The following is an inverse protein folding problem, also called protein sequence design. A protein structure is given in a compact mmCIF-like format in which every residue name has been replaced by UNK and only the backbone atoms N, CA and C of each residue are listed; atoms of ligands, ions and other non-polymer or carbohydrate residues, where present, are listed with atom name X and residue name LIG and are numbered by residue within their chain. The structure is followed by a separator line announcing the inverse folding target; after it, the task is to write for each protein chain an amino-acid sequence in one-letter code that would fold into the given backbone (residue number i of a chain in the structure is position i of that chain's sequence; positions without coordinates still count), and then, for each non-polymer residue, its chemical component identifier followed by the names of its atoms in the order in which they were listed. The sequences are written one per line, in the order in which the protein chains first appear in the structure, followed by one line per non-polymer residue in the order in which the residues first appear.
data_IF_554167991563
#
_entry.id   IF_554167991563
#
_cell.length_a   1.000
_cell.length_b   1.000
_cell.length_c   1.000
_cell.angle_alpha   90.00
_cell.angle_beta   90.00
_cell.angle_gamma   90.00
#
_symmetry.space_group_name_H-M   'P 1'
#
loop_
_entity.id
_entity.type
_entity.pdbx_description
1 polymer ?
#
# COMPACT_ATOMS: atom_id res chain seq x y z
N UNK A 1 9.05 -19.86 6.86
CA UNK A 1 8.71 -18.49 6.43
C UNK A 1 9.10 -17.43 7.16
N UNK A 2 9.84 -16.44 7.19
CA UNK A 2 9.99 -15.70 8.24
C UNK A 2 8.92 -14.19 7.73
N UNK A 3 8.11 -13.12 8.35
CA UNK A 3 7.92 -11.99 8.29
C UNK A 3 8.21 -11.05 8.89
N UNK A 4 8.43 -10.24 8.30
CA UNK A 4 8.74 -8.86 8.65
C UNK A 4 7.34 -7.79 8.26
N UNK A 5 6.89 -7.31 9.62
CA UNK A 5 5.62 -6.00 9.23
C UNK A 5 6.79 -5.03 9.96
N UNK A 6 7.16 -4.10 8.68
CA UNK A 6 7.96 -2.93 8.84
C UNK A 6 6.67 -1.40 8.43
N UNK A 7 5.45 -1.39 8.52
CA UNK A 7 4.40 -0.70 9.17
C UNK A 7 4.77 0.13 10.11
N UNK A 8 4.80 1.79 10.15
CA UNK A 8 4.86 2.24 11.15
C UNK A 8 3.66 3.28 10.94
N UNK A 9 2.79 3.41 11.95
CA UNK A 9 1.57 4.30 11.71
C UNK A 9 1.80 5.60 11.97
N UNK A 10 1.00 6.09 11.03
CA UNK A 10 0.69 7.51 9.93
C UNK A 10 1.85 7.51 9.43
N UNK A 11 2.57 6.88 9.13
CA UNK A 11 3.73 7.31 8.15
C UNK A 11 3.11 7.47 6.67
N UNK A 12 4.20 8.38 5.67
CA UNK A 12 3.67 8.71 4.46
C UNK A 12 4.92 7.95 3.50
N UNK A 13 5.42 8.23 2.14
CA UNK A 13 5.91 8.02 1.19
C UNK A 13 6.72 8.41 1.85
N UNK A 14 6.92 9.59 1.99
CA UNK A 14 8.33 10.16 2.68
C UNK A 14 9.07 9.45 3.48
N UNK A 15 8.33 9.07 4.46
CA UNK A 15 9.33 8.25 5.70
C UNK A 15 9.07 6.94 5.37
N UNK A 16 9.01 6.27 4.70
CA UNK A 16 9.18 4.95 3.89
C UNK A 16 10.23 4.96 3.34
N UNK A 17 10.42 5.91 2.28
CA UNK A 17 11.66 6.17 1.43
C UNK A 17 12.90 6.43 2.40
N UNK A 18 12.95 7.68 3.27
CA UNK A 18 13.67 7.75 4.34
C UNK A 18 14.36 6.75 4.75
N UNK A 19 13.35 5.82 5.78
CA UNK A 19 14.04 4.14 5.88
C UNK A 19 14.55 3.14 5.58
N UNK A 20 13.53 3.07 4.18
CA UNK A 20 13.80 1.81 3.57
C UNK A 20 15.24 1.02 3.33
N UNK A 21 16.35 2.15 3.26
CA UNK A 21 17.39 1.95 3.21
C UNK A 21 18.57 1.78 4.53
N UNK A 22 17.75 1.52 5.32
CA UNK A 22 18.48 0.85 6.92
C UNK A 22 17.51 -0.16 7.41
N UNK A 23 16.17 -0.45 6.77
CA UNK A 23 15.67 -1.59 7.15
C UNK A 23 15.77 -2.89 6.35
N UNK A 24 15.64 -2.58 5.00
CA UNK A 24 15.80 -3.67 4.44
C UNK A 24 16.87 -4.57 4.68
N UNK A 25 17.91 -4.14 4.44
CA UNK A 25 19.57 -4.66 3.99
C UNK A 25 19.79 -5.75 5.09
N UNK A 26 19.11 -5.32 6.56
CA UNK A 26 19.40 -6.47 7.71
C UNK A 26 18.80 -7.46 7.87
N UNK A 27 17.75 -7.58 6.65
CA UNK A 27 16.95 -8.35 6.53
C UNK A 27 17.14 -9.50 5.55
N UNK A 28 17.75 -8.92 4.47
CA UNK A 28 17.87 -9.54 3.44
C UNK A 28 18.97 -10.35 3.40
N UNK A 29 19.05 -11.85 3.74
CA UNK A 29 20.62 -12.47 3.86
C UNK A 29 20.82 -12.98 2.69
N UNK A 30 21.97 -12.80 2.40
CA UNK A 30 22.32 -13.57 0.92
C UNK A 30 21.64 -15.07 0.34
N UNK A 31 21.30 -16.07 1.15
CA UNK A 31 21.05 -17.71 1.16
C UNK A 31 19.69 -17.53 0.82
N UNK A 32 18.67 -16.25 1.56
CA UNK A 32 17.37 -16.56 1.67
C UNK A 32 16.67 -16.17 0.38
N UNK A 33 15.56 -16.55 0.10
CA UNK A 33 14.83 -15.70 -0.62
C UNK A 33 13.81 -14.94 -0.25
N UNK A 34 14.07 -13.72 -0.69
CA UNK A 34 13.55 -12.93 0.46
C UNK A 34 12.34 -12.07 -0.97
N UNK A 35 11.55 -11.46 -0.34
CA UNK A 35 10.39 -10.51 -1.47
C UNK A 35 9.60 -9.34 -0.31
N UNK A 36 9.40 -8.80 -1.30
CA UNK A 36 8.65 -7.07 -0.70
C UNK A 36 7.55 -7.03 -1.24
N UNK A 37 6.42 -6.80 0.08
CA UNK A 37 5.16 -6.30 -0.61
C UNK A 37 5.50 -4.54 0.14
N UNK A 38 4.92 -4.04 -0.50
CA UNK A 38 5.04 -2.37 -0.72
C UNK A 38 3.21 -1.75 -0.09
N UNK A 39 2.73 -1.61 0.72
CA UNK A 39 1.64 -1.26 1.22
C UNK A 39 1.31 0.26 1.46
N UNK A 40 1.23 1.61 1.36
CA UNK A 40 0.93 2.68 1.52
C UNK A 40 0.68 4.00 0.88
N UNK A 41 0.13 5.33 1.16
CA UNK A 41 -0.74 6.22 0.30
C UNK A 41 -1.72 7.10 0.79
N UNK A 42 -2.41 5.73 1.84
CA UNK A 42 -3.48 6.72 2.71
C UNK A 42 -3.72 7.98 3.64
N UNK A 43 -2.10 7.48 3.72
CA UNK A 43 -1.41 9.06 4.56
C UNK A 43 -0.99 10.30 3.52
N UNK A 44 -0.50 9.81 2.64
CA UNK A 44 0.13 10.96 1.70
C UNK A 44 -1.51 11.69 1.28
N UNK A 45 -2.24 10.74 0.70
CA UNK A 45 -3.79 11.89 0.39
C UNK A 45 -4.70 12.00 1.33
N UNK A 46 -4.01 12.44 2.73
CA UNK A 46 -4.77 13.19 3.80
C UNK A 46 -4.20 14.33 4.29
N UNK A 47 -5.41 15.31 3.84
CA UNK A 47 -5.39 17.00 4.30
C UNK A 47 -4.82 17.03 5.57
N UNK A 48 -3.60 17.62 5.85
CA UNK A 48 -3.85 18.50 6.84
C UNK A 48 -3.16 19.92 6.90
N UNK A 49 -3.29 20.88 7.71
CA UNK A 49 -3.32 22.17 7.37
C UNK A 49 -4.19 22.76 5.77
N UNK A 50 -4.83 22.37 5.61
CA UNK A 50 -5.27 22.56 4.15
C UNK A 50 -4.60 22.23 3.16
N UNK A 51 -3.70 21.25 3.45
CA UNK A 51 -2.86 20.68 2.40
C UNK A 51 -2.78 19.21 2.08
N UNK A 52 -2.46 18.53 1.04
CA UNK A 52 -2.47 17.07 1.00
C UNK A 52 -0.63 16.82 2.34
N UNK A 53 -0.63 15.83 2.97
CA UNK A 53 0.35 15.57 3.69
C UNK A 53 1.60 15.26 2.42
N UNK A 54 1.15 14.82 1.19
CA UNK A 54 2.43 14.38 0.57
C UNK A 54 1.72 14.89 -0.57
N UNK A 55 2.15 16.32 -1.73
CA UNK A 55 1.46 16.21 -3.07
C UNK A 55 1.61 15.48 -4.22
N UNK A 56 0.76 14.82 -5.07
CA UNK A 56 0.27 14.05 -5.68
C UNK A 56 1.84 13.32 -6.61
N UNK A 57 2.20 14.63 -6.98
CA UNK A 57 3.71 14.51 -8.08
C UNK A 57 4.66 13.85 -7.05
N UNK A 58 4.94 14.11 -5.76
CA UNK A 58 5.80 14.10 -4.87
C UNK A 58 5.56 12.22 -4.50
N UNK A 59 3.87 12.10 -3.75
CA UNK A 59 4.31 10.60 -3.80
C UNK A 59 4.33 9.53 -5.32
N UNK A 60 4.33 9.95 -6.44
CA UNK A 60 4.49 9.39 -7.01
C UNK A 60 5.69 9.19 -7.49
N UNK A 61 7.11 10.55 -7.32
CA UNK A 61 8.55 10.48 -7.26
C UNK A 61 8.68 9.51 -6.45
N UNK A 62 8.15 9.48 -4.82
CA UNK A 62 8.80 8.54 -3.33
C UNK A 62 8.37 6.93 -4.24
N UNK A 63 7.26 6.59 -5.07
CA UNK A 63 7.05 5.44 -5.41
C UNK A 63 8.43 5.34 -6.23
N UNK A 64 8.42 5.47 -7.32
CA UNK A 64 9.49 5.11 -8.12
C UNK A 64 10.59 5.18 -7.09
N UNK A 65 11.26 6.03 -6.62
CA UNK A 65 12.50 6.22 -5.97
C UNK A 65 12.32 4.58 -5.11
N UNK A 66 11.06 4.24 -4.23
CA UNK A 66 10.74 3.03 -3.06
C UNK A 66 11.17 1.74 -4.12
N UNK A 67 10.22 1.92 -5.37
CA UNK A 67 10.39 0.72 -6.00
C UNK A 67 10.98 0.22 -6.72
N UNK A 68 12.37 1.36 -7.01
CA UNK A 68 13.51 1.49 -7.79
C UNK A 68 14.89 0.74 -6.90
N UNK A 69 14.53 0.92 -5.37
CA UNK A 69 15.67 0.17 -4.57
C UNK A 69 14.92 -1.01 -4.20
N UNK A 70 13.49 -1.39 -4.19
CA UNK A 70 12.98 -2.40 -3.34
C UNK A 70 13.44 -3.88 -4.63
N UNK A 71 12.93 -3.45 -5.99
CA UNK A 71 13.52 -4.51 -7.11
C UNK A 71 14.92 -4.66 -7.67
N UNK A 72 15.27 -3.41 -7.22
CA UNK A 72 16.87 -3.84 -7.19
C UNK A 72 17.60 -5.09 -6.25
N UNK A 73 16.90 -4.90 -4.96
CA UNK A 73 17.54 -6.05 -4.02
C UNK A 73 16.50 -7.41 -3.91
N UNK A 74 15.30 -7.67 -4.27
CA UNK A 74 14.40 -8.68 -4.24
C UNK A 74 12.72 -8.49 -5.26
N UNK A 75 12.20 -9.54 -5.60
CA UNK A 75 10.88 -9.06 -6.07
C UNK A 75 9.71 -8.89 -5.14
N UNK A 76 9.24 -7.71 -6.09
CA UNK A 76 8.16 -6.30 -5.00
C UNK A 76 7.10 -6.35 -5.92
N UNK A 77 5.46 -6.41 -5.04
CA UNK A 77 4.95 -6.43 -5.12
C UNK A 77 4.40 -4.94 -4.72
N UNK A 78 3.34 -4.13 -5.28
CA UNK A 78 2.52 -3.19 -4.71
C UNK A 78 0.95 -3.10 -4.61
N UNK A 79 0.48 -2.98 -2.88
CA UNK A 79 -0.77 -3.41 -2.45
C UNK A 79 -1.00 -1.86 -2.31
N UNK A 80 -2.06 -1.20 -3.42
CA UNK A 80 -2.81 0.03 -2.89
C UNK A 80 -3.46 0.56 -2.29
N UNK A 81 -3.48 2.39 -1.72
CA UNK A 81 -3.90 2.25 -0.57
C UNK A 81 -5.86 1.70 -0.57
N UNK A 82 -6.13 1.17 0.19
CA UNK A 82 -7.60 1.08 0.44
C UNK A 82 -8.35 2.16 0.90
N UNK A 83 -9.45 2.57 0.67
CA UNK A 83 -10.53 3.42 0.67
C UNK A 83 -10.91 3.92 2.46
N UNK A 84 -11.06 4.75 2.63
CA UNK A 84 -11.98 5.38 3.85
C UNK A 84 -13.21 5.74 3.89
N UNK A 85 -13.80 5.99 4.68
CA UNK A 85 -15.07 5.94 4.67
C UNK A 85 -15.61 7.74 4.42
N UNK A 86 -14.55 8.88 4.88
CA UNK A 86 -15.15 10.05 3.92
C UNK A 86 -14.69 10.53 2.65
N UNK A 87 -15.79 10.49 2.23
CA UNK A 87 -16.00 10.99 0.96
C UNK A 87 -15.00 11.68 0.04
N UNK A 88 -14.15 12.78 0.42
CA UNK A 88 -13.58 13.23 -0.03
C UNK A 88 -12.49 12.80 0.27
N UNK A 89 -11.49 12.18 1.21
CA UNK A 89 -10.73 11.19 1.46
C UNK A 89 -9.97 10.40 0.24
N UNK A 90 -11.39 9.63 0.45
CA UNK A 90 -11.45 8.29 -0.65
C UNK A 90 -11.38 8.76 -2.11
N UNK A 91 -12.35 10.12 -2.34
CA UNK A 91 -11.88 10.63 -3.91
C UNK A 91 -10.25 10.60 -4.41
N UNK A 92 -9.26 11.27 -2.89
CA UNK A 92 -8.15 11.86 -3.38
C UNK A 92 -7.18 10.31 -2.93
N UNK A 93 -7.76 8.74 -2.53
CA UNK A 93 -7.03 8.17 -2.46
C UNK A 93 -7.23 7.11 -3.72
N UNK A 94 -8.52 7.59 -4.55
CA UNK A 94 -9.28 6.86 -5.49
C UNK A 94 -8.04 7.59 -6.64
N UNK A 95 -7.89 9.10 -6.80
CA UNK A 95 -7.14 9.48 -7.46
C UNK A 95 -5.59 8.98 -7.32
N UNK A 96 -4.82 8.80 -6.48
CA UNK A 96 -3.78 8.37 -5.72
C UNK A 96 -3.20 7.16 -6.62
N UNK A 97 -4.21 6.09 -6.40
CA UNK A 97 -4.85 4.66 -6.81
C UNK A 97 -3.90 4.45 -8.20
N UNK A 98 -5.05 5.35 -8.70
CA UNK A 98 -4.91 5.41 -10.24
C UNK A 98 -3.45 6.13 -10.67
N UNK A 99 -2.89 7.06 -10.58
CA UNK A 99 -1.72 7.22 -10.63
C UNK A 99 -0.90 6.43 -10.01
N UNK A 100 -0.36 5.71 -9.40
CA UNK A 100 0.21 4.44 -8.68
C UNK A 100 -0.45 3.08 -9.29
N UNK A 101 -1.33 2.81 -9.83
CA UNK A 101 -1.28 1.78 -11.22
C UNK A 101 -0.51 1.94 -12.34
N UNK A 102 -0.58 3.27 -12.63
CA UNK A 102 0.22 3.58 -13.85
C UNK A 102 1.52 3.59 -13.45
N UNK A 103 1.91 4.60 -13.21
CA UNK A 103 3.31 4.43 -12.60
C UNK A 103 4.02 3.16 -12.34
N UNK A 104 2.98 1.86 -11.59
CA UNK A 104 3.32 0.74 -11.73
C UNK A 104 3.99 0.05 -12.41
N UNK A 105 3.13 -0.14 -13.58
CA UNK A 105 2.89 -0.37 -14.98
C UNK A 105 4.05 -0.02 -15.73
N UNK A 106 4.35 1.29 -16.10
CA UNK A 106 5.40 1.90 -16.56
C UNK A 106 6.74 1.50 -16.17
N UNK A 107 6.79 0.70 -14.67
CA UNK A 107 7.76 0.20 -13.94
C UNK A 107 7.65 -1.31 -14.01
N UNK A 108 6.70 -2.19 -15.06
CA UNK A 108 7.03 -2.94 -14.86
C UNK A 108 6.77 -3.76 -13.26
N UNK A 109 6.07 -3.30 -12.37
CA UNK A 109 5.90 -4.10 -11.33
C UNK A 109 3.91 -4.31 -11.32
N UNK A 110 3.95 -5.28 -10.52
CA UNK A 110 2.50 -5.96 -10.01
C UNK A 110 2.17 -4.91 -9.35
N UNK A 111 1.02 -3.96 -9.63
CA UNK A 111 -0.07 -3.36 -8.67
C UNK A 111 -1.28 -3.93 -8.07
N UNK A 112 -2.23 -3.91 -7.23
CA UNK A 112 -2.99 -4.65 -6.84
C UNK A 112 -4.25 -3.28 -5.99
N UNK A 113 -4.94 -3.20 -7.04
CA UNK A 113 -5.88 -1.46 -6.52
C UNK A 113 -7.12 -2.62 -5.45
N UNK A 114 -6.67 -1.90 -4.48
CA UNK A 114 -7.82 -1.88 -3.30
C UNK A 114 -8.84 -1.69 -2.87
N UNK A 115 -8.86 0.46 -3.57
CA UNK A 115 -9.63 1.30 -3.10
C UNK A 115 -10.97 1.27 -4.05
N UNK A 116 -11.18 1.20 -5.42
CA UNK A 116 -12.44 0.53 -6.06
C UNK A 116 -13.37 -0.61 -5.44
N UNK A 117 -12.37 -1.87 -5.73
CA UNK A 117 -12.91 -3.04 -5.21
C UNK A 117 -13.79 -2.78 -3.63
N UNK A 118 -12.78 -2.61 -2.78
CA UNK A 118 -13.19 -2.75 -1.49
C UNK A 118 -14.39 -1.69 -1.36
N UNK A 119 -14.02 -0.33 -1.57
CA UNK A 119 -15.91 0.12 -1.69
C UNK A 119 -16.98 -0.22 -2.19
N UNK A 120 -16.81 -1.20 -2.77
CA UNK A 120 -18.23 -1.80 -3.14
C UNK A 120 -18.15 -2.92 -2.47
N UNK A 121 -17.63 -3.86 -0.96
CA UNK A 121 -17.98 -4.55 -0.61
C UNK A 121 -18.18 -4.20 0.98
N UNK A 122 -19.60 -4.14 1.07
CA UNK A 122 -20.57 -3.97 2.37
C UNK A 122 -19.63 -4.31 3.67
N UNK A 123 -19.23 -5.83 3.78
CA UNK A 123 -18.12 -6.03 5.19
C UNK A 123 -17.31 -4.92 5.49
N UNK A 124 -16.41 -4.87 4.13
CA UNK A 124 -15.33 -3.76 5.12
C UNK A 124 -15.83 -2.45 4.85
N UNK A 125 -17.17 -1.89 4.58
CA UNK A 125 -17.53 -0.52 4.81
C UNK A 125 -17.92 -0.77 5.94
N UNK A 126 -18.68 -1.84 6.37
CA UNK A 126 -19.47 -1.92 7.69
C UNK A 126 -18.57 -1.85 8.74
N UNK A 127 -17.18 -2.59 8.82
CA UNK A 127 -16.40 -2.99 8.93
C UNK A 127 -15.60 -1.57 9.32
N UNK A 128 -15.58 -0.72 8.87
CA UNK A 128 -14.57 0.91 8.84
C UNK A 128 -15.61 1.45 10.01
N UNK A 129 -16.79 1.54 9.49
CA UNK A 129 -17.74 1.61 10.39
C UNK A 129 -18.05 1.89 12.17
N UNK A 130 -17.89 0.38 11.97
CA UNK A 130 -18.04 -0.18 13.40
C UNK A 130 -16.96 0.20 14.28
N UNK A 131 -15.97 0.04 14.00
CA UNK A 131 -14.33 0.61 14.45
C UNK A 131 -14.26 1.85 14.94
N UNK A 132 -15.20 3.00 14.38
CA UNK A 132 -15.57 4.55 14.36
C UNK A 132 -14.85 5.38 14.02
N UNK A 133 -13.55 4.86 13.50
CA UNK A 133 -12.62 6.18 12.84
C UNK A 133 -12.37 6.59 11.55
N UNK A 134 -13.47 5.46 10.84
CA UNK A 134 -13.45 6.01 9.73
C UNK A 134 -12.11 5.69 8.26
N UNK A 135 -11.46 4.91 9.40
CA UNK A 135 -9.68 4.99 8.46
C UNK A 135 -9.47 3.22 8.87
N UNK A 136 -9.49 2.23 10.18
CA UNK A 136 -9.20 1.30 10.58
C UNK A 136 -10.46 0.23 10.17
N UNK A 137 -10.21 -0.55 9.72
CA UNK A 137 -11.61 -1.58 9.74
C UNK A 137 -11.16 -2.61 10.57
N UNK A 138 -12.11 -3.15 11.25
CA UNK A 138 -12.49 -4.35 12.26
C UNK A 138 -12.16 -5.58 11.53
N UNK A 139 -11.96 -7.12 12.13
CA UNK A 139 -11.65 -8.17 11.73
C UNK A 139 -12.16 -8.29 10.20
N UNK A 140 -13.31 -8.43 10.48
CA UNK A 140 -14.10 -8.62 9.19
C UNK A 140 -13.28 -7.87 8.15
N UNK A 141 -13.49 -6.54 8.25
CA UNK A 141 -12.85 -5.55 6.56
C UNK A 141 -11.25 -6.14 6.38
N UNK A 142 -10.50 -6.57 7.57
CA UNK A 142 -9.10 -7.42 7.16
C UNK A 142 -9.72 -8.27 6.67
N UNK A 143 -10.38 -9.09 6.95
CA UNK A 143 -10.34 -10.94 5.71
C UNK A 143 -10.84 -10.08 4.64
N UNK A 144 -11.73 -9.37 4.29
CA UNK A 144 -11.95 -8.60 3.14
C UNK A 144 -10.73 -8.19 2.37
N UNK A 145 -9.57 -7.39 3.15
CA UNK A 145 -8.38 -6.77 2.55
C UNK A 145 -7.73 -8.17 2.18
N UNK A 146 -7.11 -9.32 2.96
CA UNK A 146 -6.53 -10.75 2.85
C UNK A 146 -7.31 -11.65 2.03
N UNK A 147 -8.45 -11.13 1.89
CA UNK A 147 -9.01 -12.30 1.10
C UNK A 147 -9.01 -11.75 -0.64
N UNK A 148 -8.85 -10.45 -1.08
CA UNK A 148 -8.44 -9.89 -2.31
C UNK A 148 -7.01 -10.27 -2.42
N UNK A 149 -6.20 -9.87 -1.21
CA UNK A 149 -4.46 -10.27 -1.93
C UNK A 149 -4.47 -11.56 -1.81
N UNK A 150 -4.86 -12.30 -1.40
CA UNK A 150 -4.65 -14.03 -1.25
C UNK A 150 -5.40 -14.46 -2.79
N UNK A 151 -6.28 -13.94 -3.49
CA UNK A 151 -6.62 -14.16 -4.32
C UNK A 151 -6.01 -13.62 -6.11
N UNK A 152 -5.24 -12.49 -6.16
CA UNK A 152 -4.01 -12.03 -6.78
C UNK A 152 -3.14 -13.44 -7.32
N UNK A 153 -3.36 -13.45 -8.74
CA UNK A 153 -2.25 -14.03 -9.07
C UNK A 153 -0.87 -13.71 -8.96
N UNK A 154 -0.68 -12.51 -8.94
CA UNK A 154 0.90 -12.10 -8.70
C UNK A 154 1.65 -12.49 -7.55
N UNK A 155 0.69 -12.39 -6.39
CA UNK A 155 0.62 -13.10 -4.74
C UNK A 155 0.91 -14.58 -4.50
N UNK A 156 -0.24 -14.92 -5.50
CA UNK A 156 0.03 -16.43 -5.81
C UNK A 156 1.22 -17.31 -6.53
N UNK A 157 2.02 -16.11 -7.17
CA UNK A 157 3.29 -16.95 -8.04
C UNK A 157 4.13 -16.75 -7.31
N UNK A 158 4.03 -16.47 -6.05
CA UNK A 158 5.13 -16.35 -5.01
C UNK A 158 5.42 -17.74 -4.29
N UNK A 159 4.51 -18.46 -4.54
CA UNK A 159 4.37 -19.65 -3.59
C UNK A 159 3.97 -21.18 -4.68
N UNK A 160 4.59 -20.98 -5.65
CA UNK A 160 4.01 -21.96 -6.75
C UNK A 160 5.73 -22.54 -6.92
#
# INVERSE_FOLDING_TARGET
LTLYNLGVRSETSRHIKARLGRELPPRLLPRDEARVVLSFGVNDAKIENGRRKVELAESVDNLFEIVSKTSALCPTLMVGPPPVLDDAYRARIEELSDVFAGSCAEMGLPYLDMCRPLCRQAAYLDSLAAVGDGYHPGAAGYAAFAARVGEWEAWQGWFV
#
